data_IF_748497074071
#
_entry.id   IF_748497074071
#
_cell.length_a   1.000
_cell.length_b   1.000
_cell.length_c   1.000
_cell.angle_alpha   90.00
_cell.angle_beta   90.00
_cell.angle_gamma   90.00
#
_symmetry.space_group_name_H-M   'P 1'
#
loop_
_entity.id
_entity.type
_entity.pdbx_description
1 polymer ?
#
# COMPACT_ATOMS: atom_id res chain seq x y z
N UNK A 1 -16.32 15.01 -15.40
CA UNK A 1 -15.91 15.43 -13.97
C UNK A 1 -15.49 13.41 -13.15
N UNK A 2 -14.70 12.81 -13.88
CA UNK A 2 -14.77 11.43 -13.34
C UNK A 2 -14.89 11.06 -11.69
N UNK A 3 -15.79 10.49 -11.10
CA UNK A 3 -15.51 10.62 -9.68
C UNK A 3 -14.89 9.65 -8.97
N UNK A 4 -13.20 10.08 -8.78
CA UNK A 4 -12.18 8.93 -8.81
C UNK A 4 -12.13 8.43 -7.60
N UNK A 5 -13.19 7.80 -6.90
CA UNK A 5 -13.44 7.25 -6.07
C UNK A 5 -12.42 6.34 -5.38
N UNK A 6 -11.67 5.64 -6.38
CA UNK A 6 -10.54 5.35 -6.01
C UNK A 6 -9.47 6.22 -5.48
N UNK A 7 -9.23 7.26 -5.79
CA UNK A 7 -8.12 8.16 -5.65
C UNK A 7 -8.61 9.04 -4.26
N UNK A 8 -10.13 8.79 -3.80
CA UNK A 8 -10.48 9.36 -2.44
C UNK A 8 -10.34 8.08 -1.39
N UNK A 9 -10.60 7.31 -1.86
CA UNK A 9 -10.13 6.14 -1.20
C UNK A 9 -8.74 5.80 -0.38
N UNK A 10 -7.52 5.77 -1.18
CA UNK A 10 -6.39 6.11 -1.12
C UNK A 10 -6.01 6.85 -0.40
N UNK A 11 -6.89 8.61 -0.93
CA UNK A 11 -5.95 9.41 0.15
C UNK A 11 -6.49 9.48 1.48
N UNK A 12 -7.87 8.63 1.91
CA UNK A 12 -8.45 7.99 2.96
C UNK A 12 -7.34 7.68 4.22
N UNK A 13 -6.83 6.19 3.12
CA UNK A 13 -6.21 5.20 3.83
C UNK A 13 -4.59 6.18 4.16
N UNK A 14 -3.93 6.93 3.23
CA UNK A 14 -2.94 7.80 3.66
C UNK A 14 -2.85 8.43 4.99
N UNK A 15 -4.06 9.61 4.94
CA UNK A 15 -4.39 9.95 6.29
C UNK A 15 -4.93 9.29 7.25
N UNK A 16 -5.35 8.18 7.13
CA UNK A 16 -5.89 7.35 8.90
C UNK A 16 -4.74 6.73 9.27
N UNK A 17 -4.06 6.10 8.38
CA UNK A 17 -2.95 5.80 8.93
C UNK A 17 -1.08 6.48 8.78
N UNK A 18 -1.43 7.63 8.72
CA UNK A 18 -0.43 8.89 8.48
C UNK A 18 0.67 8.15 7.88
N UNK A 19 0.18 7.66 6.61
CA UNK A 19 1.43 6.65 5.67
C UNK A 19 2.81 8.16 5.28
N UNK A 20 2.66 9.10 5.34
CA UNK A 20 3.03 9.97 4.54
C UNK A 20 4.47 10.40 5.74
N UNK A 21 3.86 10.46 7.27
CA UNK A 21 4.16 11.45 8.32
C UNK A 21 5.45 9.85 8.64
N UNK A 22 4.96 8.82 8.47
CA UNK A 22 5.76 7.28 8.72
C UNK A 22 7.00 7.42 7.96
N UNK A 23 6.49 7.28 6.48
CA UNK A 23 7.91 7.25 5.08
C UNK A 23 8.41 8.90 5.74
N UNK A 24 8.37 9.54 5.92
CA UNK A 24 9.23 10.44 6.56
C UNK A 24 10.04 10.68 7.24
N UNK A 25 10.37 9.62 8.45
CA UNK A 25 10.54 9.40 9.07
C UNK A 25 11.72 8.17 9.14
N UNK A 26 11.61 7.31 7.80
CA UNK A 26 12.86 6.93 7.08
C UNK A 26 13.68 7.34 6.57
N UNK A 27 15.55 6.99 7.38
CA UNK A 27 16.55 7.50 6.62
C UNK A 27 16.82 6.54 5.39
N UNK A 28 16.80 7.10 4.19
CA UNK A 28 17.43 6.14 3.37
C UNK A 28 19.02 6.84 3.65
N UNK A 29 19.54 5.37 3.50
CA UNK A 29 21.18 5.80 3.61
C UNK A 29 22.01 5.57 2.16
N UNK A 30 21.25 5.22 1.32
CA UNK A 30 21.74 5.25 0.11
C UNK A 30 22.24 6.23 -0.67
N UNK A 31 23.81 6.14 -1.28
CA UNK A 31 24.34 7.15 -1.05
C UNK A 31 24.08 7.93 -2.90
N UNK A 32 22.89 7.01 -3.55
CA UNK A 32 22.17 7.89 -5.00
C UNK A 32 21.13 7.11 -5.49
N UNK A 33 19.92 7.19 -4.60
CA UNK A 33 18.79 6.22 -5.06
C UNK A 33 18.47 6.37 -6.36
N UNK A 34 18.41 5.81 -7.26
CA UNK A 34 17.30 5.81 -8.76
C UNK A 34 15.90 6.25 -8.65
N UNK A 35 15.20 5.59 -6.91
CA UNK A 35 13.76 5.77 -6.96
C UNK A 35 13.56 5.74 -5.36
N UNK A 36 12.80 7.16 -4.69
CA UNK A 36 12.66 7.40 -3.95
C UNK A 36 12.02 6.07 -2.94
N UNK A 37 12.25 5.96 -1.94
CA UNK A 37 12.03 5.31 -0.67
C UNK A 37 10.30 5.04 -0.49
N UNK A 38 9.86 6.30 -0.44
CA UNK A 38 8.38 5.88 -0.54
C UNK A 38 8.12 5.63 -1.70
N UNK A 39 8.12 6.23 -2.95
CA UNK A 39 7.35 5.42 -3.83
C UNK A 39 7.38 4.02 -4.02
N UNK A 40 9.03 3.24 -3.53
CA UNK A 40 8.69 1.72 -3.24
C UNK A 40 8.14 0.93 -2.71
N UNK A 41 8.19 2.02 -1.21
CA UNK A 41 7.46 1.20 -0.04
C UNK A 41 6.06 1.20 -0.47
N UNK A 42 5.06 2.86 -0.89
CA UNK A 42 4.14 2.88 -1.84
C UNK A 42 3.58 1.42 -2.45
N UNK A 43 4.42 1.01 -3.36
CA UNK A 43 4.35 0.04 -4.34
C UNK A 43 4.14 -1.21 -3.85
N UNK A 44 4.88 -1.68 -3.00
CA UNK A 44 4.84 -2.81 -1.74
C UNK A 44 3.53 -2.71 -1.09
N UNK A 45 3.29 -1.76 -0.30
CA UNK A 45 1.71 -1.77 0.41
C UNK A 45 0.69 -1.88 -0.35
N UNK A 46 0.44 -1.17 -1.86
CA UNK A 46 -0.15 -1.76 -2.79
C UNK A 46 -0.56 -3.19 -3.02
N UNK A 47 0.68 -3.92 -3.44
CA UNK A 47 1.00 -5.04 -4.04
C UNK A 47 0.22 -5.50 -2.51
N UNK A 48 0.68 -5.79 -1.52
CA UNK A 48 -0.01 -6.47 -0.33
C UNK A 48 -1.60 -6.09 -0.39
N UNK A 49 -1.90 -5.23 -0.49
CA UNK A 49 -3.37 -4.42 -0.04
C UNK A 49 -4.44 -5.50 -1.15
N UNK A 50 -3.85 -5.43 -2.46
CA UNK A 50 -4.41 -6.14 -3.40
C UNK A 50 -3.92 -7.86 -3.50
N UNK A 51 -2.56 -7.77 -2.84
CA UNK A 51 -3.30 -9.09 -2.14
C UNK A 51 -4.01 -10.30 -0.97
N UNK A 52 -4.78 -9.32 -0.27
CA UNK A 52 -5.41 -9.49 1.01
C UNK A 52 -6.76 -10.45 0.33
N UNK A 53 -7.27 -9.76 -1.11
CA UNK A 53 -7.79 -10.50 -1.90
C UNK A 53 -7.30 -12.04 -2.16
N UNK A 54 -6.73 -12.28 -2.23
CA UNK A 54 -6.03 -13.43 -2.39
C UNK A 54 -5.95 -14.46 -1.72
N UNK A 55 -5.32 -13.86 -0.22
CA UNK A 55 -5.19 -14.54 1.10
C UNK A 55 -6.61 -14.81 1.52
N UNK A 56 -7.66 -13.64 1.47
CA UNK A 56 -9.32 -14.44 1.81
C UNK A 56 -10.04 -15.49 0.98
N UNK A 57 -9.42 -15.61 -0.35
CA UNK A 57 -10.27 -16.13 -1.58
C UNK A 57 -9.20 -17.77 -0.95
N UNK A 58 -8.01 -17.74 -0.45
CA UNK A 58 -7.70 -19.23 -0.23
C UNK A 58 -8.05 -19.47 1.23
N UNK A 59 -8.73 -18.75 2.28
CA UNK A 59 -9.49 -19.32 3.30
C UNK A 59 -10.67 -20.17 3.08
N UNK A 60 -11.37 -20.19 1.92
CA UNK A 60 -12.76 -20.47 1.52
C UNK A 60 -12.23 -21.69 1.43
N UNK A 61 -11.14 -22.22 0.08
CA UNK A 61 -10.65 -23.28 0.06
C UNK A 61 -10.32 -24.66 1.04
N UNK A 62 -10.14 -24.16 2.09
CA UNK A 62 -9.97 -24.90 3.26
C UNK A 62 -11.17 -25.50 3.92
N UNK A 63 -12.07 -24.40 3.94
CA UNK A 63 -13.50 -25.34 4.43
C UNK A 63 -14.35 -26.13 3.65
N UNK A 64 -13.82 -26.83 2.42
CA UNK A 64 -14.52 -27.61 1.74
C UNK A 64 -13.86 -28.88 1.31
N UNK A 65 -12.86 -29.28 2.12
CA UNK A 65 -12.53 -30.71 2.20
C UNK A 65 -12.20 -31.43 3.43
#
# INVERSE_FOLDING_TARGET
>A
MRKNYFAKLVKHMKNVYYIESELNKLTDLRVNPTYDTAQVITLVLLGFLLRIKSFNELNISWFLV
#
